data_IF_239462980411
#
_entry.id   IF_239462980411
#
_cell.length_a   1.000
_cell.length_b   1.000
_cell.length_c   1.000
_cell.angle_alpha   90.00
_cell.angle_beta   90.00
_cell.angle_gamma   90.00
#
_symmetry.space_group_name_H-M   'P 1'
#
loop_
_entity.id
_entity.type
_entity.pdbx_description
1 polymer ?
#
# COMPACT_ATOMS: atom_id res chain seq x y z
N UNK A 1 17.36 22.64 9.37
CA UNK A 1 17.78 21.24 10.32
C UNK A 1 17.41 19.87 9.44
N UNK A 2 18.05 19.13 9.72
CA UNK A 2 17.43 17.63 8.10
C UNK A 2 16.20 17.35 9.24
N UNK A 3 15.00 17.03 8.04
CA UNK A 3 14.07 16.88 8.49
C UNK A 3 13.95 15.22 8.69
N UNK A 4 13.36 14.96 9.99
CA UNK A 4 13.03 13.37 10.63
C UNK A 4 12.25 12.87 9.55
N UNK A 5 10.85 13.26 8.73
CA UNK A 5 10.03 12.49 8.02
C UNK A 5 10.16 13.14 6.88
N UNK A 6 10.13 12.57 5.67
CA UNK A 6 9.75 12.76 4.11
C UNK A 6 8.59 12.06 3.99
N UNK A 7 7.42 12.99 3.48
CA UNK A 7 6.11 12.77 2.69
C UNK A 7 6.49 12.66 1.65
N UNK A 8 6.06 11.31 0.90
CA UNK A 8 6.23 11.49 -0.55
C UNK A 8 5.00 10.98 -1.09
N UNK A 9 4.54 11.98 -2.31
CA UNK A 9 3.81 11.51 -2.89
C UNK A 9 4.04 10.95 -4.81
N UNK A 10 3.85 10.27 -5.05
CA UNK A 10 4.24 9.91 -6.76
C UNK A 10 2.97 9.58 -7.77
N UNK A 11 3.07 10.96 -8.15
CA UNK A 11 1.39 11.13 -9.36
C UNK A 11 1.78 10.42 -10.37
N UNK A 12 0.93 9.43 -10.91
CA UNK A 12 1.36 9.31 -12.42
C UNK A 12 0.13 8.82 -13.25
N UNK A 13 -0.95 10.07 -12.97
CA UNK A 13 -2.28 10.75 -13.39
C UNK A 13 -2.19 12.12 -13.13
N UNK A 14 -3.26 12.59 -14.08
CA UNK A 14 -3.74 13.92 -13.30
C UNK A 14 -4.11 14.54 -12.09
N UNK A 15 -3.78 15.37 -11.78
CA UNK A 15 -3.86 16.52 -10.07
C UNK A 15 -4.94 15.60 -9.50
N UNK A 16 -5.97 15.67 -9.82
CA UNK A 16 -7.50 15.68 -9.41
C UNK A 16 -7.54 14.04 -8.73
N UNK A 17 -6.38 13.34 -9.15
CA UNK A 17 -6.22 11.50 -8.60
C UNK A 17 -5.92 11.82 -7.19
N UNK A 18 -5.12 12.66 -6.38
CA UNK A 18 -4.22 12.85 -5.59
C UNK A 18 -5.13 13.74 -4.57
N UNK A 19 -6.06 14.42 -4.96
CA UNK A 19 -6.86 15.81 -4.18
C UNK A 19 -7.04 15.35 -3.17
N UNK A 20 -7.76 14.25 -2.46
CA UNK A 20 -8.31 13.62 -1.50
C UNK A 20 -6.95 13.12 -0.47
N UNK A 21 -6.16 12.75 -0.58
CA UNK A 21 -4.72 12.31 -0.14
C UNK A 21 -3.97 13.39 0.15
N UNK A 22 -3.88 14.84 -0.67
CA UNK A 22 -3.15 16.10 -0.25
C UNK A 22 -4.08 16.88 0.75
N UNK A 23 -5.53 17.21 0.62
CA UNK A 23 -6.36 17.76 1.26
C UNK A 23 -6.20 17.02 2.31
N UNK A 24 -5.60 15.78 3.40
CA UNK A 24 -5.23 15.15 4.36
C UNK A 24 -4.47 15.58 4.76
N UNK A 25 -2.94 15.85 3.81
CA UNK A 25 -1.55 16.17 4.39
C UNK A 25 -1.52 17.68 4.32
N UNK A 26 -2.48 18.45 3.96
CA UNK A 26 -2.54 19.87 4.53
C UNK A 26 -3.14 20.30 5.94
N UNK A 27 -4.06 19.50 6.49
CA UNK A 27 -4.61 19.45 7.40
C UNK A 27 -3.72 18.60 9.00
N UNK A 28 -2.79 18.49 8.27
CA UNK A 28 -1.72 18.03 9.11
C UNK A 28 -1.28 18.70 10.78
N UNK A 29 -1.50 18.55 11.64
CA UNK A 29 -0.80 19.38 12.50
C UNK A 29 0.97 20.00 12.97
N UNK A 30 1.56 19.54 12.32
CA UNK A 30 2.74 19.03 12.26
C UNK A 30 3.77 19.97 10.53
N UNK A 31 2.62 19.83 9.69
CA UNK A 31 3.34 20.56 8.35
C UNK A 31 4.70 21.20 8.53
N UNK A 32 4.96 22.16 9.27
CA UNK A 32 6.43 23.53 9.38
C UNK A 32 7.64 22.00 9.21
N UNK A 33 7.59 20.89 9.84
CA UNK A 33 8.64 20.09 10.26
C UNK A 33 8.81 18.56 9.52
N UNK A 34 8.15 18.54 8.07
CA UNK A 34 8.08 17.35 7.03
C UNK A 34 8.92 18.11 6.50
N UNK A 35 9.38 17.39 5.17
CA UNK A 35 9.95 17.39 4.03
C UNK A 35 8.76 16.83 2.89
N UNK A 36 8.44 17.30 1.87
CA UNK A 36 7.24 16.95 1.21
C UNK A 36 7.96 16.80 -0.33
N UNK A 37 7.83 15.66 -0.49
CA UNK A 37 8.48 15.26 -2.45
C UNK A 37 7.40 15.30 -3.34
N UNK A 38 7.33 15.44 -4.44
CA UNK A 38 6.76 15.02 -5.46
C UNK A 38 7.39 14.58 -6.44
N UNK A 39 7.21 13.25 -6.75
CA UNK A 39 8.11 12.61 -7.77
C UNK A 39 7.22 12.13 -8.77
N UNK A 40 7.64 12.74 -10.65
CA UNK A 40 6.56 12.32 -11.12
C UNK A 40 7.42 12.23 -12.58
N UNK A 41 6.97 11.76 -13.60
CA UNK A 41 7.32 11.60 -14.78
C UNK A 41 7.45 12.90 -15.84
N UNK A 42 6.26 13.73 -15.25
CA UNK A 42 5.57 14.57 -16.45
C UNK A 42 5.08 15.66 -15.30
N UNK A 43 5.50 16.73 -15.42
CA UNK A 43 4.59 18.33 -14.76
C UNK A 43 3.77 17.95 -15.57
N UNK A 44 3.88 18.60 -16.80
CA UNK A 44 2.64 19.21 -17.61
C UNK A 44 1.35 18.05 -17.26
N UNK A 45 1.68 16.88 -17.64
CA UNK A 45 0.79 15.69 -17.95
C UNK A 45 0.25 15.84 -16.12
N UNK A 46 0.59 16.16 -15.37
CA UNK A 46 -0.39 16.60 -13.96
C UNK A 46 -1.58 17.27 -14.20
N UNK A 47 -1.31 18.08 -14.89
CA UNK A 47 -2.18 19.60 -15.17
C UNK A 47 -2.36 20.31 -13.66
N UNK A 48 -1.55 20.61 -13.06
CA UNK A 48 -1.83 21.12 -11.84
C UNK A 48 -2.97 22.74 -11.81
N UNK A 49 -3.80 22.71 -11.09
CA UNK A 49 -4.52 23.64 -11.05
C UNK A 49 -3.61 24.71 -10.01
N UNK A 50 -4.15 26.14 -10.69
CA UNK A 50 -3.48 27.11 -9.52
C UNK A 50 -3.69 26.83 -8.20
N UNK A 51 -2.58 27.14 -7.02
CA UNK A 51 -2.93 26.82 -5.99
C UNK A 51 -2.81 25.36 -5.58
N UNK A 52 -2.64 24.77 -6.64
CA UNK A 52 -2.93 23.22 -6.43
C UNK A 52 -2.31 22.45 -5.24
N UNK A 53 -1.65 23.15 -4.12
CA UNK A 53 -1.86 22.86 -2.88
C UNK A 53 -0.71 24.03 -2.26
N UNK A 54 -1.11 24.19 -0.50
CA UNK A 54 -0.24 25.11 0.63
C UNK A 54 1.00 24.47 1.12
N UNK A 55 1.46 23.07 0.64
CA UNK A 55 2.36 22.24 1.15
C UNK A 55 3.98 22.59 0.36
N UNK A 56 4.90 22.65 1.55
CA UNK A 56 5.96 23.22 0.58
C UNK A 56 6.46 22.14 -0.32
N UNK A 57 6.38 21.41 -1.25
CA UNK A 57 6.72 20.36 -2.16
C UNK A 57 7.67 20.60 -2.72
N UNK A 58 9.19 19.75 -2.62
CA UNK A 58 10.31 19.79 -3.59
C UNK A 58 9.64 18.95 -4.57
N UNK A 59 9.32 19.51 -5.66
CA UNK A 59 8.87 18.75 -6.87
C UNK A 59 10.21 18.37 -7.97
N UNK A 60 10.22 16.69 -8.18
CA UNK A 60 10.84 16.01 -9.19
C UNK A 60 10.40 15.26 -10.41
N UNK A 61 11.07 15.73 -11.42
CA UNK A 61 10.77 15.25 -12.55
C UNK A 61 11.57 14.52 -13.22
N UNK A 62 11.22 13.12 -13.43
CA UNK A 62 12.47 12.42 -14.10
C UNK A 62 12.11 12.21 -15.48
N UNK A 63 13.25 11.98 -16.05
CA UNK A 63 13.34 11.60 -17.60
C UNK A 63 12.29 10.33 -17.27
N UNK A 64 12.32 10.40 -18.50
CA UNK A 64 11.05 9.08 -18.86
C UNK A 64 9.96 8.96 -18.34
N UNK A 65 8.97 8.21 -19.07
CA UNK A 65 7.86 7.49 -18.51
C UNK A 65 7.69 6.17 -17.61
N UNK A 66 8.04 6.18 -16.47
CA UNK A 66 7.67 6.10 -15.03
C UNK A 66 6.73 5.17 -14.64
N UNK A 67 6.65 4.06 -14.07
CA UNK A 67 5.50 3.26 -13.11
C UNK A 67 5.62 4.09 -12.04
N UNK A 68 4.80 4.03 -11.08
CA UNK A 68 5.14 4.29 -9.81
C UNK A 68 6.09 3.65 -8.82
N UNK A 69 6.08 2.51 -8.61
CA UNK A 69 7.19 1.85 -8.30
C UNK A 69 8.82 2.39 -8.48
N UNK A 70 9.26 2.50 -9.52
CA UNK A 70 10.30 3.13 -10.04
C UNK A 70 10.68 4.96 -9.53
N UNK A 71 8.92 5.32 -9.35
CA UNK A 71 9.00 6.83 -8.91
C UNK A 71 9.06 6.77 -7.12
N UNK A 72 8.78 5.80 -6.79
CA UNK A 72 8.72 5.77 -5.62
C UNK A 72 10.21 5.03 -4.69
N UNK A 73 11.01 4.52 -6.14
CA UNK A 73 12.74 4.24 -5.61
C UNK A 73 12.63 5.94 -5.64
N UNK A 74 13.23 6.35 -6.63
CA UNK A 74 13.69 7.29 -6.65
C UNK A 74 13.50 8.59 -5.79
N UNK A 75 11.93 8.29 -5.29
CA UNK A 75 11.39 9.46 -3.93
C UNK A 75 12.47 8.82 -2.73
N UNK A 76 12.34 7.66 -2.25
CA UNK A 76 13.45 6.92 -1.46
C UNK A 76 14.99 8.15 -1.66
N UNK A 77 15.31 7.57 -2.46
CA UNK A 77 16.96 7.96 -2.91
C UNK A 77 16.92 9.68 -3.09
N UNK A 78 15.81 10.43 -3.19
CA UNK A 78 16.09 11.51 -3.11
C UNK A 78 15.73 12.24 -2.09
N UNK A 79 14.78 11.90 -1.14
CA UNK A 79 14.26 12.14 0.26
C UNK A 79 15.42 11.90 1.15
N UNK A 80 15.19 13.49 2.07
CA UNK A 80 16.73 13.51 3.15
C UNK A 80 16.17 13.53 4.20
N UNK A 81 15.15 13.31 5.01
CA UNK A 81 15.16 12.68 6.09
C UNK A 81 15.03 11.18 6.84
N UNK A 82 15.15 10.82 7.60
CA UNK A 82 15.70 9.76 8.38
C UNK A 82 14.52 8.41 8.45
N UNK A 83 13.37 8.99 8.24
CA UNK A 83 12.50 7.80 7.94
C UNK A 83 11.74 8.56 6.65
N UNK A 84 11.48 7.73 5.68
CA UNK A 84 10.19 8.39 4.60
C UNK A 84 9.18 7.22 4.65
N UNK A 85 7.92 7.87 4.33
CA UNK A 85 6.50 7.38 4.08
C UNK A 85 6.24 7.47 2.47
N UNK A 86 5.68 6.27 1.64
CA UNK A 86 5.10 6.38 0.67
C UNK A 86 3.85 6.48 0.59
N UNK A 87 2.94 7.61 0.24
CA UNK A 87 1.67 7.58 0.29
C UNK A 87 0.78 7.36 -1.01
N UNK A 88 -0.47 6.81 -0.32
CA UNK A 88 -1.01 6.34 -1.79
C UNK A 88 -1.92 7.33 -2.13
N UNK A 89 -2.66 7.21 -3.51
CA UNK A 89 -3.22 8.47 -3.94
C UNK A 89 -4.83 8.20 -3.86
N UNK A 90 -5.22 7.38 -3.42
CA UNK A 90 -6.38 7.12 -2.31
C UNK A 90 -6.71 6.55 -1.27
N UNK A 91 -6.11 7.38 -0.56
CA UNK A 91 -6.26 7.11 1.44
C UNK A 91 -6.39 8.90 1.62
N UNK A 92 -7.10 8.38 3.15
CA UNK A 92 -7.05 9.94 3.57
C UNK A 92 -6.51 9.45 5.37
N UNK A 93 -5.67 10.58 5.47
CA UNK A 93 -4.99 10.64 6.38
C UNK A 93 -5.59 11.17 7.73
N UNK A 94 -5.44 10.76 8.88
CA UNK A 94 -5.68 11.22 10.32
C UNK A 94 -5.01 12.69 10.55
N UNK A 95 -5.48 13.68 11.21
CA UNK A 95 -4.80 15.08 11.26
C UNK A 95 -3.67 14.65 11.85
N UNK A 96 -3.74 14.02 13.07
CA UNK A 96 -2.38 13.66 13.99
C UNK A 96 -1.28 12.64 13.06
N UNK A 97 -1.63 12.33 12.07
CA UNK A 97 -0.86 10.60 11.54
C UNK A 97 0.58 11.18 11.16
N UNK A 98 1.29 12.37 10.86
CA UNK A 98 2.16 12.72 10.77
C UNK A 98 2.85 13.25 12.32
N UNK A 99 2.31 13.55 13.18
CA UNK A 99 2.84 13.61 14.39
C UNK A 99 2.72 12.59 15.46
N UNK A 100 2.08 11.46 15.06
CA UNK A 100 1.93 10.35 15.60
C UNK A 100 2.90 9.13 15.17
N UNK A 101 3.49 9.58 13.63
CA UNK A 101 5.23 9.15 13.14
C UNK A 101 5.87 9.48 13.70
N UNK A 102 6.22 10.80 13.32
CA UNK A 102 7.31 11.55 13.97
C UNK A 102 7.86 11.28 15.59
N UNK A 103 6.84 11.54 16.07
CA UNK A 103 6.68 10.55 17.61
C UNK A 103 7.48 9.15 18.16
N UNK A 104 7.73 8.57 17.00
CA UNK A 104 7.96 7.13 17.02
C UNK A 104 9.10 6.85 16.46
N UNK A 105 9.68 7.71 15.25
CA UNK A 105 11.17 7.98 14.64
C UNK A 105 12.11 8.00 15.92
N UNK A 106 11.90 8.51 16.89
CA UNK A 106 12.49 8.64 18.47
C UNK A 106 13.16 7.37 18.72
N UNK A 107 12.56 6.68 18.72
CA UNK A 107 12.09 5.05 19.21
C UNK A 107 12.94 4.62 18.63
N UNK A 108 13.82 4.33 17.04
CA UNK A 108 14.62 4.02 16.33
C UNK A 108 14.08 2.30 15.88
N UNK A 109 12.39 2.83 15.13
CA UNK A 109 12.24 1.72 14.66
C UNK A 109 12.44 1.02 13.56
N UNK A 110 12.71 0.04 12.56
CA UNK A 110 13.02 -0.25 11.39
C UNK A 110 12.25 0.64 10.31
N UNK A 111 10.72 0.45 11.04
CA UNK A 111 9.22 0.91 10.31
C UNK A 111 8.67 1.34 10.97
N UNK A 112 7.38 2.15 10.46
CA UNK A 112 6.13 2.81 11.66
C UNK A 112 5.01 2.91 10.83
N UNK A 113 3.99 1.81 11.24
CA UNK A 113 3.00 1.70 9.98
C UNK A 113 1.46 1.86 11.10
N UNK A 114 0.20 1.93 10.96
CA UNK A 114 -0.70 2.46 11.01
C UNK A 114 -1.71 1.22 10.76
N UNK A 115 -3.01 1.50 11.59
CA UNK A 115 -4.34 1.32 11.36
C UNK A 115 -4.93 1.37 10.24
N UNK A 116 -5.52 1.02 9.09
CA UNK A 116 -6.20 0.73 8.07
C UNK A 116 -7.59 1.01 8.28
N UNK A 117 -8.67 1.65 8.10
CA UNK A 117 -9.77 1.67 7.42
C UNK A 117 -10.60 1.78 6.64
N UNK A 118 -11.74 1.28 6.17
CA UNK A 118 -12.38 1.13 4.80
C UNK A 118 -12.67 2.44 4.58
N UNK A 119 -12.25 3.35 3.80
CA UNK A 119 -12.60 4.84 3.35
C UNK A 119 -14.13 4.85 2.46
N UNK A 120 -14.42 3.86 1.19
CA UNK A 120 -15.54 3.84 0.86
C UNK A 120 -16.85 3.45 0.50
N UNK A 121 -17.84 3.39 0.32
CA UNK A 121 -19.17 2.55 0.29
C UNK A 121 -18.73 0.88 0.70
N UNK A 122 -18.93 0.72 1.75
CA UNK A 122 -19.07 -0.72 2.30
C UNK A 122 -19.76 -1.70 1.49
N UNK A 123 -19.57 -2.13 -0.04
CA UNK A 123 -19.99 -3.26 -0.58
C UNK A 123 -19.51 -5.20 0.06
N UNK A 124 -19.92 -5.46 -0.78
CA UNK A 124 -19.92 -7.27 -0.76
C UNK A 124 -18.57 -6.85 -1.43
N UNK A 125 -18.16 -6.76 -2.43
CA UNK A 125 -16.91 -6.85 -2.86
C UNK A 125 -15.56 -6.25 -2.37
N UNK A 126 -16.06 -4.30 -1.98
CA UNK A 126 -14.96 -3.58 -1.22
C UNK A 126 -14.58 -4.33 -0.15
N UNK A 127 -15.64 -5.14 1.24
CA UNK A 127 -15.38 -5.71 1.93
C UNK A 127 -14.61 -7.16 1.72
N UNK A 128 -14.88 -7.91 1.04
CA UNK A 128 -14.21 -9.14 0.46
C UNK A 128 -12.71 -8.80 0.56
N UNK A 129 -12.36 -7.57 -0.44
CA UNK A 129 -11.00 -7.21 -1.02
C UNK A 129 -10.30 -6.90 0.01
N UNK A 130 -11.07 -5.59 1.13
CA UNK A 130 -10.47 -5.22 2.47
C UNK A 130 -9.98 -6.17 3.26
N UNK A 131 -10.98 -7.20 3.56
CA UNK A 131 -10.66 -8.34 4.40
C UNK A 131 -9.66 -9.26 4.22
N UNK A 132 -9.47 -9.27 2.90
CA UNK A 132 -7.97 -10.28 2.42
C UNK A 132 -6.96 -9.65 2.21
N UNK A 133 -7.20 -8.13 2.01
CA UNK A 133 -5.65 -7.61 1.52
C UNK A 133 -5.42 -6.73 3.33
N UNK A 134 -6.67 -5.97 3.61
CA UNK A 134 -6.24 -4.95 4.12
C UNK A 134 -6.15 -5.21 6.02
N UNK A 135 -7.29 -5.96 6.29
CA UNK A 135 -8.18 -6.89 7.00
C UNK A 135 -7.47 -6.83 8.09
N UNK A 136 -6.35 -7.81 7.89
CA UNK A 136 -5.07 -7.93 9.08
C UNK A 136 -4.72 -6.19 10.26
N UNK A 137 -5.03 -5.27 9.45
CA UNK A 137 -4.71 -3.77 10.26
C UNK A 137 -5.68 -2.92 10.52
N UNK A 138 -6.88 -3.53 10.45
CA UNK A 138 -8.26 -2.71 10.88
C UNK A 138 -8.70 -3.28 12.56
N UNK A 139 -9.00 -1.65 13.01
CA UNK A 139 -9.38 -2.13 14.38
C UNK A 139 -7.94 -3.01 15.11
N UNK A 140 -7.24 -2.98 14.96
CA UNK A 140 -6.06 -3.40 16.50
C UNK A 140 -6.30 -2.18 16.94
N UNK A 141 -5.67 -2.75 18.52
CA UNK A 141 -5.37 -2.04 19.49
C UNK A 141 -4.24 -2.18 20.12
N UNK A 142 -3.68 -0.59 20.05
CA UNK A 142 -2.26 -0.40 20.99
C UNK A 142 -1.12 -0.59 20.08
N UNK A 143 -0.02 -0.56 20.64
CA UNK A 143 1.27 -0.77 19.38
C UNK A 143 1.78 -2.51 19.87
N UNK A 144 2.17 -1.91 18.92
CA UNK A 144 2.86 -3.88 18.16
C UNK A 144 4.02 -4.52 17.60
N UNK A 145 5.29 -4.36 18.53
CA UNK A 145 6.57 -4.82 17.86
C UNK A 145 7.18 -6.34 16.98
N UNK A 146 7.56 -6.37 15.79
CA UNK A 146 6.96 -7.03 14.74
C UNK A 146 6.00 -7.29 13.99
N UNK A 147 4.61 -6.67 14.37
CA UNK A 147 3.86 -6.63 13.37
C UNK A 147 3.96 -6.76 12.38
N UNK A 148 3.20 -7.40 11.07
CA UNK A 148 3.03 -7.07 9.67
C UNK A 148 2.70 -5.43 9.54
N UNK A 149 3.10 -4.68 8.83
CA UNK A 149 2.61 -3.15 8.57
C UNK A 149 2.05 -3.43 6.63
N UNK A 150 1.43 -2.76 6.32
CA UNK A 150 0.80 -2.38 5.34
C UNK A 150 1.07 -2.30 4.35
N UNK A 151 2.44 -2.33 3.95
CA UNK A 151 3.79 -1.68 2.99
C UNK A 151 3.33 -0.54 2.59
N UNK A 152 2.30 0.00 1.89
CA UNK A 152 2.13 1.92 1.97
C UNK A 152 2.02 2.01 2.53
N UNK A 153 1.85 3.51 2.90
CA UNK A 153 1.78 4.46 3.90
C UNK A 153 2.35 4.35 5.38
N UNK A 154 3.32 3.21 5.49
CA UNK A 154 3.78 2.75 6.30
C UNK A 154 5.39 3.74 6.09
N UNK A 155 5.81 4.31 7.26
CA UNK A 155 7.23 5.67 7.49
C UNK A 155 8.88 4.26 7.26
N UNK A 156 9.35 4.39 6.58
CA UNK A 156 10.87 2.99 6.65
C UNK A 156 12.14 3.81 6.92
N UNK A 157 12.71 3.45 7.83
CA UNK A 157 13.61 4.07 7.65
C UNK A 157 14.95 3.97 6.83
N UNK A 158 14.88 5.07 6.46
CA UNK A 158 15.50 4.98 4.78
C UNK A 158 16.79 4.46 4.69
N UNK A 159 17.45 4.61 5.47
CA UNK A 159 19.02 3.95 5.31
C UNK A 159 18.48 2.31 5.01
N UNK A 160 17.89 1.55 5.44
CA UNK A 160 17.49 0.36 5.66
C UNK A 160 17.00 0.32 3.91
N UNK A 161 16.20 1.15 3.43
CA UNK A 161 15.47 0.67 1.98
C UNK A 161 17.24 1.29 0.90
N UNK A 162 18.07 1.97 1.21
CA UNK A 162 19.15 2.39 0.53
C UNK A 162 20.24 1.17 0.29
N UNK A 163 20.21 -0.02 1.43
CA UNK A 163 21.06 -0.96 1.29
C UNK A 163 20.43 -2.06 0.41
N UNK A 164 19.26 -1.97 0.13
CA UNK A 164 18.69 -2.53 -1.01
C UNK A 164 19.10 -2.34 -2.61
N UNK A 165 19.95 -3.66 -3.04
CA UNK A 165 19.83 -3.59 -4.97
C UNK A 165 19.17 -3.88 -5.17
N UNK A 166 17.84 -4.17 -4.85
CA UNK A 166 16.73 -4.76 -5.42
C UNK A 166 15.88 -3.72 -5.18
N UNK A 167 15.56 -2.55 -4.78
CA UNK A 167 14.69 -1.61 -4.03
C UNK A 167 13.72 -1.30 -5.03
N UNK A 168 13.68 -1.40 -6.12
CA UNK A 168 12.62 -1.66 -6.86
C UNK A 168 11.35 -2.38 -7.20
N UNK A 169 11.68 -3.34 -7.01
CA UNK A 169 11.29 -4.58 -6.89
C UNK A 169 10.44 -4.34 -5.29
N UNK A 170 10.89 -4.41 -4.82
CA UNK A 170 10.49 -3.98 -3.12
C UNK A 170 9.17 -2.56 -3.29
N UNK A 171 9.72 -1.73 -4.28
CA UNK A 171 9.00 -0.73 -3.75
C UNK A 171 6.87 -1.05 -5.19
N UNK A 172 7.28 -1.87 -5.69
CA UNK A 172 5.98 -2.76 -6.65
C UNK A 172 5.24 -3.91 -5.99
N UNK A 173 5.73 -4.16 -5.23
CA UNK A 173 5.22 -5.16 -3.93
C UNK A 173 5.16 -4.96 -2.47
N UNK A 174 3.70 -4.39 -2.07
CA UNK A 174 3.96 -4.03 -0.52
C UNK A 174 4.07 -5.47 0.13
N UNK A 175 4.03 -6.42 0.25
CA UNK A 175 4.14 -7.56 0.76
C UNK A 175 5.73 -8.37 0.93
N UNK A 176 6.69 -7.73 -0.71
CA UNK A 176 7.61 -8.23 -0.27
C UNK A 176 8.04 -7.28 0.28
N UNK A 177 7.98 -5.79 0.91
CA UNK A 177 8.70 -4.61 1.88
C UNK A 177 8.39 -5.75 3.64
N UNK A 178 7.31 -6.38 3.65
CA UNK A 178 7.25 -6.68 4.62
C UNK A 178 8.26 -7.57 5.02
N UNK A 179 8.14 -8.89 3.96
CA UNK A 179 8.97 -9.98 4.20
C UNK A 179 10.88 -9.50 4.59
N UNK A 180 11.07 -8.08 3.48
CA UNK A 180 12.47 -7.71 4.12
C UNK A 180 12.62 -7.49 5.35
N UNK A 181 11.74 -6.83 5.85
CA UNK A 181 12.19 -6.79 7.32
C UNK A 181 12.21 -7.80 8.26
N UNK A 182 10.98 -8.77 8.38
CA UNK A 182 11.23 -9.86 9.07
C UNK A 182 12.56 -10.55 9.00
N UNK A 183 13.07 -10.60 7.92
CA UNK A 183 14.72 -10.88 7.37
C UNK A 183 15.66 -10.49 8.01
N UNK A 184 15.68 -9.22 8.07
CA UNK A 184 16.55 -8.78 8.40
C UNK A 184 17.04 -7.89 9.56
N UNK A 185 16.27 -8.91 10.48
CA UNK A 185 16.20 -8.44 12.66
C UNK A 185 15.81 -7.52 13.01
N UNK A 186 15.51 -6.33 12.00
CA UNK A 186 15.28 -5.04 12.29
C UNK A 186 13.60 -5.23 12.89
N UNK A 187 13.58 -4.90 13.82
CA UNK A 187 11.49 -4.96 14.33
C UNK A 187 10.95 -3.52 13.94
N UNK A 188 9.71 -4.06 12.56
CA UNK A 188 8.98 -2.83 13.12
C UNK A 188 7.91 -2.77 14.06
N UNK A 189 7.23 -1.31 14.00
CA UNK A 189 6.54 -1.44 14.77
C UNK A 189 4.91 -1.19 14.25
N UNK A 190 4.21 -1.78 14.62
CA UNK A 190 2.34 -1.06 14.43
C UNK A 190 2.09 -0.24 15.48
N UNK A 191 0.97 0.54 14.97
CA UNK A 191 0.91 1.78 16.39
C UNK A 191 -1.15 2.24 15.59
N UNK A 192 -2.19 1.67 16.94
CA UNK A 192 -3.15 1.99 16.36
C UNK A 192 -3.55 3.77 16.28
N UNK A 193 -2.63 4.29 16.70
CA UNK A 193 -2.83 5.64 16.40
C UNK A 193 -2.40 6.16 15.30
N UNK A 194 -1.54 5.86 14.16
CA UNK A 194 -1.42 6.34 13.15
C UNK A 194 -2.52 5.31 12.17
N UNK A 195 -3.64 6.36 11.72
CA UNK A 195 -4.87 6.34 10.86
C UNK A 195 -4.89 6.45 9.58
N UNK A 196 -5.23 5.84 8.53
CA UNK A 196 -5.82 5.86 7.61
C UNK A 196 -7.09 5.42 7.38
N UNK A 197 -7.78 6.14 6.69
CA UNK A 197 -8.96 5.64 5.47
C UNK A 197 -8.25 5.28 4.17
N UNK A 198 -8.81 3.96 3.85
CA UNK A 198 -8.08 3.71 2.29
C UNK A 198 -9.58 3.30 1.53
N UNK A 199 -9.32 3.36 0.04
CA UNK A 199 -10.60 2.54 -0.64
C UNK A 199 -10.03 1.61 -1.35
N UNK A 200 -10.59 0.64 -1.30
CA UNK A 200 -10.48 -0.33 -2.47
C UNK A 200 -11.72 -0.37 -3.51
N UNK A 201 -11.65 -1.54 -4.33
CA UNK A 201 -12.34 -1.55 -5.57
C UNK A 201 -13.63 -1.87 -4.94
N UNK A 202 -14.20 -1.22 -5.84
CA UNK A 202 -16.17 -1.97 -5.54
C UNK A 202 -16.13 -2.71 -6.53
N UNK A 203 -16.00 -2.71 -7.30
CA UNK A 203 -16.35 -3.31 -8.78
C UNK A 203 -15.56 -4.82 -9.27
N UNK A 204 -16.60 -5.99 -9.09
CA UNK A 204 -16.05 -6.87 -9.16
C UNK A 204 -14.67 -7.42 -10.31
N UNK A 205 -14.97 -6.91 -10.93
CA UNK A 205 -14.02 -7.04 -12.73
C UNK A 205 -12.52 -6.42 -12.11
N UNK A 206 -12.93 -5.35 -11.53
CA UNK A 206 -11.69 -4.44 -10.79
C UNK A 206 -10.82 -5.30 -9.43
N UNK A 207 -11.11 -5.47 -8.79
CA UNK A 207 -10.93 -6.76 -7.91
C UNK A 207 -10.68 -7.95 -8.09
N UNK A 208 -11.11 -8.54 -9.26
CA UNK A 208 -10.40 -10.05 -9.94
C UNK A 208 -9.33 -9.48 -11.04
N UNK A 209 -8.94 -8.51 -11.54
CA UNK A 209 -7.94 -7.89 -12.35
C UNK A 209 -7.01 -8.01 -10.98
N UNK A 210 -7.14 -6.91 -10.36
CA UNK A 210 -6.30 -6.70 -9.46
C UNK A 210 -5.41 -7.83 -9.04
N UNK A 211 -6.38 -8.79 -7.81
CA UNK A 211 -5.82 -10.00 -7.51
C UNK A 211 -5.05 -10.90 -7.99
N UNK A 212 -5.87 -10.87 -9.74
CA UNK A 212 -4.81 -12.36 -10.52
C UNK A 212 -3.75 -11.55 -10.86
N UNK A 213 -3.45 -9.94 -10.63
CA UNK A 213 -1.96 -9.59 -11.51
C UNK A 213 -1.41 -9.48 -9.73
N UNK A 214 -1.85 -9.28 -8.92
CA UNK A 214 -0.99 -9.04 -7.90
C UNK A 214 -0.45 -10.95 -7.44
N UNK A 215 -1.41 -11.63 -7.83
CA UNK A 215 -1.08 -13.27 -7.59
C UNK A 215 -0.01 -13.42 -8.96
N UNK A 216 0.09 -12.86 -9.99
CA UNK A 216 1.06 -13.05 -10.96
C UNK A 216 2.44 -13.11 -10.36
N UNK A 217 2.55 -11.82 -9.95
CA UNK A 217 3.94 -11.18 -8.69
C UNK A 217 3.63 -12.01 -7.83
N UNK A 218 3.49 -12.04 -6.80
CA UNK A 218 3.74 -13.17 -5.67
C UNK A 218 4.30 -14.60 -6.41
N UNK A 219 3.73 -15.24 -7.00
CA UNK A 219 3.80 -16.49 -7.98
C UNK A 219 5.18 -16.59 -8.27
N UNK A 220 5.63 -15.33 -8.97
CA UNK A 220 6.67 -15.11 -9.75
C UNK A 220 7.74 -14.99 -9.02
N UNK A 221 7.63 -14.43 -7.64
CA UNK A 221 8.64 -13.72 -6.35
C UNK A 221 8.95 -15.14 -5.58
N UNK A 222 7.62 -15.78 -5.42
CA UNK A 222 8.13 -16.77 -4.10
C UNK A 222 8.90 -18.26 -5.14
N UNK A 223 8.55 -18.00 -6.55
CA UNK A 223 9.76 -19.21 -7.22
C UNK A 223 10.69 -18.73 -7.89
N UNK A 224 11.36 -17.67 -7.52
CA UNK A 224 12.58 -16.67 -7.80
C UNK A 224 13.32 -18.79 -7.79
N UNK A 225 14.12 -18.34 -8.99
CA UNK A 225 15.28 -19.34 -8.21
C UNK A 225 14.76 -20.95 -8.27
N UNK A 226 13.42 -21.08 -8.41
CA UNK A 226 13.02 -22.50 -8.39
C UNK A 226 13.39 -23.17 -9.91
N UNK A 227 13.60 -24.32 -9.88
CA UNK A 227 13.48 -25.42 -10.57
C UNK A 227 12.04 -25.38 -11.39
N UNK A 228 11.71 -25.78 -12.44
CA UNK A 228 10.69 -26.46 -12.98
C UNK A 228 9.54 -27.15 -12.50
N UNK A 229 10.04 -28.28 -12.10
CA UNK A 229 9.31 -29.22 -11.46
C UNK A 229 8.92 -28.76 -10.06
N UNK A 230 9.49 -27.80 -9.27
CA UNK A 230 9.14 -27.23 -8.16
C UNK A 230 8.24 -26.21 -8.06
N UNK A 231 8.20 -25.20 -9.42
CA UNK A 231 7.36 -24.61 -10.30
C UNK A 231 6.12 -24.88 -10.14
N UNK A 232 5.81 -26.53 -11.39
CA UNK A 232 4.76 -27.09 -11.40
C UNK A 232 4.38 -27.51 -10.03
N UNK A 233 5.02 -27.78 -9.40
CA UNK A 233 4.42 -28.47 -7.98
C UNK A 233 3.50 -27.55 -7.12
N UNK A 234 4.63 -26.30 -7.25
CA UNK A 234 3.79 -24.50 -6.70
C UNK A 234 1.90 -24.65 -6.81
N UNK A 235 2.33 -24.26 -8.23
CA UNK A 235 1.23 -24.20 -9.21
C UNK A 235 0.27 -25.12 -9.11
N UNK A 236 0.43 -26.56 -9.18
CA UNK A 236 -0.74 -27.76 -8.69
C UNK A 236 -1.31 -27.71 -7.42
N UNK A 237 -0.48 -26.98 -6.39
CA UNK A 237 -0.99 -26.53 -4.76
C UNK A 237 -2.05 -25.25 -4.66
N UNK A 238 -2.05 -24.88 -6.29
CA UNK A 238 -2.92 -23.41 -5.78
C UNK A 238 -4.49 -23.75 -4.97
N UNK A 239 -4.69 -24.64 -4.70
CA UNK A 239 -6.18 -25.00 -4.05
C UNK A 239 -5.85 -24.51 -2.28
N UNK A 240 -4.67 -24.98 -2.39
CA UNK A 240 -4.58 -24.77 -1.32
C UNK A 240 -3.58 -22.95 -0.87
N UNK A 241 -3.48 -22.24 -1.68
CA UNK A 241 -2.35 -21.23 -2.08
C UNK A 241 -3.80 -20.25 -1.61
N UNK A 242 -5.00 -20.78 -2.37
CA UNK A 242 -6.51 -20.27 -2.46
C UNK A 242 -7.29 -19.86 -1.11
N UNK A 243 -7.33 -21.72 -0.66
CA UNK A 243 -7.46 -21.67 0.89
C UNK A 243 -6.77 -21.12 2.19
N UNK A 244 -5.32 -20.52 1.93
CA UNK A 244 -4.41 -20.08 2.96
C UNK A 244 -5.28 -18.32 2.54
N UNK A 245 -5.35 -17.47 1.41
CA UNK A 245 -6.46 -16.44 0.79
C UNK A 245 -7.43 -16.53 1.73
N UNK A 246 -8.15 -16.91 1.52
CA UNK A 246 -9.52 -16.99 1.81
C UNK A 246 -9.70 -17.17 3.58
N UNK A 247 -9.00 -18.36 4.01
CA UNK A 247 -8.97 -18.87 5.84
C UNK A 247 -8.06 -16.96 6.50
N UNK A 248 -7.17 -16.30 5.59
CA UNK A 248 -6.93 -15.26 6.08
C UNK A 248 -7.66 -13.88 6.30
N UNK A 249 -8.70 -14.02 5.23
CA UNK A 249 -9.85 -13.17 5.34
C UNK A 249 -10.98 -13.21 6.39
N UNK A 250 -10.73 -15.03 6.49
CA UNK A 250 -12.60 -15.49 7.34
C UNK A 250 -11.87 -15.26 8.35
N UNK A 251 -10.66 -15.11 9.13
CA UNK A 251 -9.85 -15.01 10.14
C UNK A 251 -10.29 -13.39 11.12
N UNK A 252 -10.13 -12.59 9.96
CA UNK A 252 -10.37 -10.92 10.03
C UNK A 252 -11.83 -11.19 10.34
N UNK A 253 -12.83 -11.79 9.60
CA UNK A 253 -14.54 -11.76 9.96
C UNK A 253 -14.83 -12.15 10.75
N UNK A 254 -13.89 -13.66 11.47
CA UNK A 254 -14.05 -13.81 12.83
C UNK A 254 -14.24 -12.57 13.85
N UNK A 255 -12.96 -12.50 13.38
CA UNK A 255 -12.58 -10.98 15.17
C UNK A 255 -13.75 -10.13 14.75
N UNK A 256 -13.96 -9.78 13.88
CA UNK A 256 -14.58 -8.80 13.70
C UNK A 256 -16.29 -9.22 14.24
N UNK A 257 -16.41 -10.11 14.09
CA UNK A 257 -18.17 -10.96 14.49
C UNK A 257 -18.08 -11.00 16.20
N UNK A 258 -16.89 -10.75 16.65
CA UNK A 258 -16.87 -11.34 18.36
C UNK A 258 -16.86 -10.29 18.45
N UNK A 259 -17.01 -8.90 17.95
CA UNK A 259 -16.94 -7.55 18.19
C UNK A 259 -18.47 -6.95 17.40
N UNK A 260 -19.40 -8.06 17.17
CA UNK A 260 -20.19 -7.59 16.34
C UNK A 260 -20.41 -6.63 15.58
N UNK A 261 -19.24 -6.41 14.40
CA UNK A 261 -18.85 -5.71 13.42
C UNK A 261 -18.67 -6.54 11.97
N UNK A 262 -19.04 -7.41 11.71
CA UNK A 262 -18.82 -8.43 10.80
C UNK A 262 -19.68 -7.84 9.20
N UNK A 263 -18.88 -7.84 8.60
CA UNK A 263 -19.71 -8.20 7.07
C UNK A 263 -19.83 -8.96 6.71
N UNK A 264 -21.06 -10.01 7.10
CA UNK A 264 -21.19 -11.46 6.12
C UNK A 264 -21.02 -10.98 4.76
N UNK A 265 -22.10 -10.24 4.40
CA UNK A 265 -22.38 -10.00 2.68
C UNK A 265 -20.70 -10.92 2.14
N UNK A 266 -19.30 -10.20 2.55
CA UNK A 266 -17.69 -10.32 1.70
C UNK A 266 -17.91 -11.39 1.75
N UNK A 267 -18.24 -12.66 2.62
CA UNK A 267 -17.97 -14.30 2.58
C UNK A 267 -17.78 -15.04 1.08
N UNK A 268 -19.36 -14.76 0.59
CA UNK A 268 -19.16 -15.75 -0.83
C UNK A 268 -18.41 -14.96 -1.92
N UNK A 269 -18.08 -13.46 -1.66
CA UNK A 269 -16.79 -13.23 -2.33
C UNK A 269 -15.42 -13.05 -2.42
N UNK A 270 -15.15 -13.05 -0.29
CA UNK A 270 -14.37 -13.52 -0.53
C UNK A 270 -13.34 -15.14 -1.13
N UNK A 271 -14.42 -16.45 -1.24
CA UNK A 271 -14.08 -17.29 -1.65
C UNK A 271 -13.48 -17.37 -3.35
N UNK A 272 -14.45 -16.60 -3.55
CA UNK A 272 -14.21 -16.05 -5.47
C UNK A 272 -12.98 -14.74 -5.62
N UNK A 273 -12.38 -14.42 -4.92
CA UNK A 273 -11.49 -13.42 -5.00
C UNK A 273 -10.15 -14.52 -4.28
N UNK A 274 -10.43 -14.89 -3.58
CA UNK A 274 -9.41 -16.03 -2.79
C UNK A 274 -8.77 -17.48 -3.84
N UNK A 275 -9.80 -17.55 -4.85
CA UNK A 275 -9.44 -18.67 -5.83
C UNK A 275 -8.45 -17.66 -7.11
N UNK A 276 -9.61 -16.86 -7.62
CA UNK A 276 -8.62 -15.69 -8.50
C UNK A 276 -6.90 -15.40 -7.52
N UNK A 277 -6.81 -14.93 -7.00
CA UNK A 277 -5.70 -14.55 -6.39
C UNK A 277 -4.74 -15.84 -6.36
N UNK A 278 -5.54 -17.33 -5.91
CA UNK A 278 -4.43 -18.83 -5.69
C UNK A 278 -3.94 -18.78 -7.43
N UNK A 279 -4.71 -18.64 -8.52
CA UNK A 279 -4.52 -18.97 -9.67
C UNK A 279 -3.97 -17.94 -9.90
N UNK A 280 -3.79 -16.74 -9.87
CA UNK A 280 -2.61 -16.10 -10.15
C UNK A 280 -1.79 -16.21 -10.05
N UNK A 281 -1.16 -16.70 -9.01
CA UNK A 281 0.42 -17.10 -8.36
C UNK A 281 0.62 -18.55 -8.72
N UNK A 282 -0.46 -19.23 -9.07
CA UNK A 282 -0.13 -20.62 -10.15
C UNK A 282 0.16 -20.36 -10.86
N UNK A 283 -0.15 -19.06 -11.56
CA UNK A 283 0.55 -18.81 -13.10
C UNK A 283 1.68 -18.10 -13.02
N UNK A 284 1.74 -17.29 -12.12
CA UNK A 284 2.84 -16.53 -11.76
C UNK A 284 4.25 -17.52 -12.11
N UNK A 285 4.13 -18.78 -10.85
CA UNK A 285 4.90 -19.24 -10.59
C UNK A 285 5.40 -20.41 -11.94
N UNK A 286 4.82 -20.51 -12.98
CA UNK A 286 5.23 -21.29 -14.40
C UNK A 286 5.56 -20.17 -15.57
N UNK A 287 5.58 -19.07 -15.15
CA UNK A 287 5.65 -18.13 -16.00
C UNK A 287 6.05 -16.88 -15.41
N UNK A 288 7.14 -16.92 -14.64
CA UNK A 288 7.62 -16.06 -14.36
C UNK A 288 7.56 -14.90 -15.52
N UNK A 289 7.40 -13.13 -14.85
CA UNK A 289 7.77 -12.46 -15.56
C UNK A 289 7.87 -10.64 -15.07
N UNK A 290 8.97 -10.03 -14.96
CA UNK A 290 9.23 -8.51 -14.81
C UNK A 290 7.57 -7.75 -14.61
N UNK A 291 7.18 -7.78 -15.99
CA UNK A 291 6.48 -6.68 -16.57
C UNK A 291 4.95 -7.08 -15.75
N UNK A 292 4.61 -8.44 -14.78
CA UNK A 292 3.82 -8.39 -13.98
C UNK A 292 3.77 -7.03 -12.76
N UNK A 293 5.00 -6.76 -12.41
CA UNK A 293 5.19 -5.80 -11.63
C UNK A 293 4.50 -3.96 -12.18
N UNK A 294 4.86 -3.94 -12.96
CA UNK A 294 4.76 -2.89 -14.24
C UNK A 294 2.91 -2.77 -14.14
N UNK A 295 2.37 -3.69 -14.02
CA UNK A 295 0.67 -3.74 -13.98
C UNK A 295 0.32 -3.78 -13.09
N UNK A 296 0.92 -4.39 -12.01
CA UNK A 296 0.16 -4.28 -10.76
C UNK A 296 0.41 -2.83 -10.24
N UNK A 297 1.59 -2.13 -10.38
CA UNK A 297 1.82 -0.71 -10.35
C UNK A 297 0.87 0.12 -10.81
N UNK A 298 0.02 -0.56 -12.19
CA UNK A 298 -0.54 0.67 -13.04
C UNK A 298 -1.58 0.19 -12.25
N UNK A 299 -2.44 -0.66 -11.43
CA UNK A 299 -3.73 -0.96 -10.97
C UNK A 299 -3.87 -0.54 -9.54
N UNK A 300 -2.55 -0.22 -8.62
CA UNK A 300 -2.21 0.65 -7.27
C UNK A 300 -3.13 2.05 -7.58
N UNK A 301 -2.74 2.55 -8.54
CA UNK A 301 -2.74 4.11 -9.18
C UNK A 301 -4.33 4.18 -9.41
N UNK A 302 -4.55 5.64 -9.26
CA UNK A 302 -6.00 6.30 -9.70
C UNK A 302 -7.52 5.12 -9.56
N UNK A 303 -7.14 4.51 -7.92
CA UNK A 303 -8.60 3.89 -7.89
C UNK A 303 -9.62 4.78 -7.76
N UNK A 304 -10.14 5.61 -8.12
CA UNK A 304 -11.54 6.85 -8.58
C UNK A 304 -11.80 6.04 -9.84
N UNK A 305 -11.28 5.12 -10.72
CA UNK A 305 -11.68 4.22 -11.54
C UNK A 305 -12.54 3.24 -11.42
N UNK A 306 -12.53 2.68 -9.98
CA UNK A 306 -13.14 1.31 -9.86
C UNK A 306 -13.70 1.45 -8.72
N UNK A 307 -13.90 3.14 -7.69
CA UNK A 307 -14.45 3.48 -6.71
C UNK A 307 -14.90 4.60 -6.74
N UNK A 308 -15.87 5.39 -6.25
CA UNK A 308 -16.58 6.87 -5.44
C UNK A 308 -15.43 6.89 -4.87
N UNK A 309 -14.68 8.52 -5.33
CA UNK A 309 -13.94 9.58 -4.79
C UNK A 309 -15.33 10.37 -3.57
N UNK A 310 -14.97 10.61 -2.63
CA UNK A 310 -15.63 11.59 -1.74
C UNK A 310 -15.67 12.94 -2.45
N UNK A 311 -16.32 13.74 -2.46
CA UNK A 311 -16.73 15.08 -2.49
C UNK A 311 -15.88 15.88 -1.36
N UNK A 312 -14.86 17.14 -1.89
CA UNK A 312 -14.23 17.88 -0.89
C UNK A 312 -14.74 19.52 -0.43
N UNK A 313 -14.35 19.87 0.38
CA UNK A 313 -13.68 19.18 1.77
C UNK A 313 -14.23 18.08 2.51
N UNK A 314 -13.30 17.33 2.82
CA UNK A 314 -13.56 15.89 3.33
C UNK A 314 -12.67 15.52 4.76
N UNK A 315 -13.61 15.24 5.86
CA UNK A 315 -12.60 15.03 7.18
C UNK A 315 -13.71 13.82 7.63
N UNK A 316 -13.23 12.24 7.88
CA UNK A 316 -13.41 11.36 8.24
C UNK A 316 -13.58 10.97 9.65
N UNK A 317 -12.26 11.56 10.26
CA UNK A 317 -12.07 11.78 11.60
C UNK A 317 -12.71 12.34 12.81
#
# INVERSE_FOLDING_TARGET
>A
MKPKLSVVITPTHKWEVQELTVSSLENQTVVDTLEFLLVCSSLEGLQFPPNWTNLPFRVIEVEDKKYVHELRTVAVREATGDYVVLVEDHVHLSPDWCAELLARTEEGWAAIGGAVQPGGRRTAISEAMFLMTYGEWFQRDGDQVNAPLSGHNTAYHRELLLKLDNLEEFMACPALMQALFRSSGEAPLFTSRVKIRHWDPAQLGAALKHLWTLGKCLGTLRTAGWSPPLRWAFSLAFPAVAAKHWLRGVLQLLRLSSRGKAPWKAAPCMLLLAGVWGLGEAYGSIKPHDAYFDQLSGLEVNRWRYTRKPDLPYDPW
#
